data_IF_437414117459
#
_entry.id   IF_437414117459
#
_cell.length_a   1.000
_cell.length_b   1.000
_cell.length_c   1.000
_cell.angle_alpha   90.00
_cell.angle_beta   90.00
_cell.angle_gamma   90.00
#
_symmetry.space_group_name_H-M   'P 1'
#
loop_
_entity.id
_entity.type
_entity.pdbx_description
1 polymer ?
#
# COMPACT_ATOMS: atom_id res chain seq x y z
N UNK A 1 -10.48 9.31 3.14
CA UNK A 1 -9.54 9.55 4.14
C UNK A 1 -8.71 8.57 3.99
N UNK A 2 -7.41 9.24 3.84
CA UNK A 2 -6.01 8.27 3.69
C UNK A 2 -4.71 8.97 4.50
N UNK A 3 -3.78 7.86 4.71
CA UNK A 3 -2.56 8.24 5.51
C UNK A 3 -1.77 7.32 5.04
N UNK A 4 -0.69 8.44 5.05
CA UNK A 4 0.67 7.63 4.97
C UNK A 4 1.34 6.76 6.15
N UNK A 5 1.86 5.44 6.04
CA UNK A 5 2.67 4.71 7.14
C UNK A 5 2.98 5.41 8.19
N UNK A 6 4.02 6.07 7.55
CA UNK A 6 5.22 6.88 7.94
C UNK A 6 4.89 7.84 8.90
N UNK A 7 3.87 8.23 8.73
CA UNK A 7 2.97 9.60 9.41
C UNK A 7 2.45 8.94 10.60
N UNK A 8 2.32 7.52 10.87
CA UNK A 8 1.72 7.08 12.37
C UNK A 8 2.74 7.05 13.00
N UNK A 9 2.80 7.79 13.89
CA UNK A 9 3.36 7.99 15.11
C UNK A 9 3.01 7.39 16.81
N UNK A 10 1.63 6.87 16.69
CA UNK A 10 0.74 5.79 17.74
C UNK A 10 0.42 4.72 17.18
N UNK A 11 -0.37 3.87 18.46
CA UNK A 11 -0.89 2.53 18.07
C UNK A 11 -1.26 2.68 16.91
N UNK A 12 -0.63 1.45 15.78
CA UNK A 12 -1.12 1.52 14.59
C UNK A 12 -2.79 1.17 14.49
N UNK A 13 -3.13 -0.03 15.15
CA UNK A 13 -4.58 -0.13 14.89
C UNK A 13 -5.60 1.25 15.39
N UNK A 14 -5.41 1.73 16.15
CA UNK A 14 -6.01 2.57 16.41
C UNK A 14 -5.83 4.09 15.47
N UNK A 15 -5.32 4.38 14.79
CA UNK A 15 -4.56 5.10 13.92
C UNK A 15 -5.70 4.63 12.56
N UNK A 16 -5.48 3.09 12.20
CA UNK A 16 -6.11 2.96 11.12
C UNK A 16 -8.04 2.72 11.57
N UNK A 17 -8.11 2.90 12.37
CA UNK A 17 -9.86 2.83 12.57
C UNK A 17 -10.39 3.64 11.78
N UNK A 18 -11.46 3.79 10.69
CA UNK A 18 -11.86 4.42 10.12
C UNK A 18 -11.29 4.78 8.86
N UNK A 19 -10.08 4.86 8.00
CA UNK A 19 -8.96 4.80 7.30
C UNK A 19 -9.44 4.29 6.09
N UNK A 20 -9.81 4.94 4.75
CA UNK A 20 -10.38 4.17 3.62
C UNK A 20 -9.16 3.34 2.98
N UNK A 21 -7.70 4.47 3.44
CA UNK A 21 -6.90 4.52 2.38
C UNK A 21 -5.42 4.51 3.58
N UNK A 22 -4.67 3.38 3.53
CA UNK A 22 -3.23 3.34 3.95
C UNK A 22 -2.04 3.49 2.72
N UNK A 23 -1.42 4.30 2.57
CA UNK A 23 -0.44 4.14 1.78
C UNK A 23 0.77 3.83 2.20
N UNK A 24 1.51 3.61 1.69
CA UNK A 24 3.22 2.51 2.19
C UNK A 24 3.93 3.51 0.95
N UNK A 25 5.08 3.73 1.63
CA UNK A 25 6.39 3.98 0.60
C UNK A 25 7.02 2.50 0.64
N UNK A 26 8.08 2.09 -0.35
CA UNK A 26 8.48 1.00 -0.58
C UNK A 26 9.78 0.78 0.78
N UNK A 27 10.31 2.00 1.25
CA UNK A 27 11.10 1.67 1.87
C UNK A 27 10.51 1.62 3.96
N UNK A 28 8.53 1.62 3.74
CA UNK A 28 8.39 1.25 4.68
C UNK A 28 7.65 -0.02 4.60
N UNK A 29 7.86 -0.89 3.32
CA UNK A 29 7.08 -2.19 3.23
C UNK A 29 7.67 -3.43 4.28
N UNK A 30 8.71 -3.50 4.69
CA UNK A 30 9.31 -4.01 5.54
C UNK A 30 8.57 -4.00 7.13
N UNK A 31 8.42 -2.91 6.98
CA UNK A 31 8.08 -2.59 8.99
C UNK A 31 6.40 -2.80 8.71
N UNK A 32 6.13 -2.63 7.65
CA UNK A 32 4.31 -2.44 7.26
C UNK A 32 3.71 -3.90 7.60
N UNK A 33 4.30 -4.80 7.73
CA UNK A 33 3.74 -6.50 8.27
C UNK A 33 2.88 -6.79 9.16
N UNK A 34 2.30 -5.51 10.39
CA UNK A 34 1.24 -5.69 10.98
C UNK A 34 0.08 -4.82 10.80
N UNK A 35 0.24 -3.69 9.34
CA UNK A 35 -0.70 -2.93 9.19
C UNK A 35 -1.25 -3.69 7.71
N UNK A 36 -1.13 -4.65 6.92
CA UNK A 36 -1.86 -5.49 6.16
C UNK A 36 -2.24 -6.44 6.94
N UNK A 37 -2.08 -6.60 7.94
CA UNK A 37 -3.03 -7.53 8.65
C UNK A 37 -4.16 -6.90 9.36
N UNK A 38 -4.13 -5.54 9.87
CA UNK A 38 -5.18 -4.67 10.26
C UNK A 38 -6.36 -4.40 9.09
N UNK A 39 -5.44 -4.07 7.73
CA UNK A 39 -6.12 -3.31 6.87
C UNK A 39 -7.43 -4.57 5.85
N UNK A 40 -7.01 -5.66 5.95
CA UNK A 40 -8.07 -6.69 6.14
C UNK A 40 -9.36 -7.11 7.05
N UNK A 41 -8.81 -6.51 8.58
CA UNK A 41 -10.12 -6.63 8.93
C UNK A 41 -10.98 -5.49 9.55
N UNK A 42 -9.95 -4.59 9.05
CA UNK A 42 -10.78 -3.41 9.40
C UNK A 42 -11.25 -2.36 7.54
N UNK A 43 -11.17 -3.16 7.11
CA UNK A 43 -11.69 -3.21 5.22
C UNK A 43 -10.91 -1.86 4.80
N UNK A 44 -9.58 -1.58 4.72
CA UNK A 44 -8.70 -0.49 4.96
C UNK A 44 -7.96 -1.26 3.94
N UNK A 45 -7.60 -0.15 2.35
CA UNK A 45 -7.00 -0.36 0.99
C UNK A 45 -5.98 0.01 1.66
N UNK A 46 -4.88 -1.22 0.82
CA UNK A 46 -3.58 -0.53 0.58
C UNK A 46 -3.17 0.22 -1.06
N UNK A 47 -2.21 1.06 -0.57
CA UNK A 47 -1.17 1.59 -1.42
C UNK A 47 -0.54 1.83 -1.66
N UNK A 48 0.82 1.12 -2.71
CA UNK A 48 1.82 1.28 -2.56
C UNK A 48 2.67 2.59 -3.18
N UNK A 49 3.52 2.69 -2.96
CA UNK A 49 4.31 3.34 -3.72
C UNK A 49 5.84 2.64 -4.07
N UNK A 50 6.53 2.00 -4.91
CA UNK A 50 7.25 1.57 -5.36
C UNK A 50 8.28 1.95 -6.73
N UNK A 51 7.93 2.70 -6.93
CA UNK A 51 9.44 3.94 -7.90
C UNK A 51 10.53 3.30 -7.49
N UNK A 52 11.57 3.82 -8.37
CA UNK A 52 13.00 3.60 -8.55
C UNK A 52 13.19 2.08 -8.36
N UNK A 53 12.34 1.34 -8.09
CA UNK A 53 13.16 -0.30 -8.14
C UNK A 53 12.27 -1.16 -8.66
N UNK A 54 13.16 -2.70 -9.69
CA UNK A 54 12.02 -3.42 -9.92
C UNK A 54 11.00 -3.75 -8.72
N UNK A 55 10.12 -4.64 -8.71
CA UNK A 55 9.01 -4.87 -7.92
C UNK A 55 9.11 -6.52 -8.07
N UNK A 56 8.95 -7.21 -6.82
CA UNK A 56 8.94 -8.79 -6.68
C UNK A 56 7.67 -8.94 -6.09
N UNK A 57 6.87 -9.48 -6.89
CA UNK A 57 5.67 -10.38 -6.74
C UNK A 57 5.95 -11.47 -5.80
N UNK A 58 4.96 -11.34 -4.63
CA UNK A 58 4.71 -12.63 -3.81
C UNK A 58 3.68 -12.72 -2.81
N UNK A 59 3.51 -13.31 -2.03
CA UNK A 59 2.17 -13.32 -1.05
C UNK A 59 1.54 -12.26 -0.55
N UNK A 60 2.03 -11.19 -0.46
CA UNK A 60 2.03 -9.70 -0.10
C UNK A 60 1.07 -8.95 -0.97
N UNK A 61 1.12 -9.49 -2.41
CA UNK A 61 0.28 -8.59 -3.45
C UNK A 61 -0.89 -8.67 -3.23
N UNK A 62 -1.59 -9.90 -2.66
CA UNK A 62 -3.19 -9.77 -2.61
C UNK A 62 -3.67 -8.90 -1.48
N UNK A 63 -2.73 -8.17 -0.57
CA UNK A 63 -2.89 -6.94 0.36
C UNK A 63 -3.07 -5.77 -0.42
N UNK A 64 -2.24 -5.80 -1.68
CA UNK A 64 -1.94 -4.11 -2.56
C UNK A 64 -2.93 -4.16 -3.11
N UNK A 65 -3.89 -2.70 -2.99
CA UNK A 65 -4.89 -2.88 -3.84
C UNK A 65 -4.49 -1.66 -4.82
N UNK A 66 -3.91 -0.44 -4.83
CA UNK A 66 -2.84 -0.04 -5.42
C UNK A 66 -1.34 0.14 -5.68
N UNK A 67 -1.15 -0.07 -6.82
CA UNK A 67 0.36 -0.51 -6.56
C UNK A 67 1.13 0.82 -7.40
N UNK A 68 1.98 1.84 -7.37
CA UNK A 68 2.52 3.00 -8.26
C UNK A 68 3.99 2.21 -8.57
N UNK A 69 4.50 1.76 -9.65
CA UNK A 69 5.92 1.46 -10.10
C UNK A 69 6.41 1.99 -10.96
N UNK A 70 7.66 1.45 -11.60
CA UNK A 70 8.16 2.32 -12.97
C UNK A 70 7.87 0.99 -13.52
N UNK A 71 7.55 -0.43 -13.77
CA UNK A 71 7.65 -1.12 -14.84
C UNK A 71 6.54 -2.29 -14.18
N UNK A 72 5.18 -2.80 -14.73
CA UNK A 72 4.57 -3.43 -14.33
C UNK A 72 4.59 -5.04 -14.67
N UNK A 73 6.33 -5.21 -15.64
CA UNK A 73 6.80 -6.49 -16.08
C UNK A 73 6.56 -7.74 -14.81
N UNK A 74 6.08 -8.78 -14.84
CA UNK A 74 6.00 -10.15 -14.04
C UNK A 74 4.54 -9.72 -12.43
N UNK A 75 4.09 -8.40 -12.47
CA UNK A 75 3.39 -7.79 -11.62
C UNK A 75 1.86 -8.77 -11.50
N UNK A 76 1.67 -9.57 -10.83
CA UNK A 76 0.42 -10.51 -10.83
C UNK A 76 0.30 -10.35 -8.99
N UNK A 77 -1.86 -10.66 -9.07
CA UNK A 77 -2.01 -10.47 -8.08
C UNK A 77 -2.28 -9.20 -7.15
N UNK A 78 -2.77 -7.84 -7.95
CA UNK A 78 -2.49 -6.48 -7.35
C UNK A 78 -3.75 -5.97 -8.32
N UNK A 79 -4.94 -5.47 -7.40
CA UNK A 79 -6.26 -4.75 -8.01
C UNK A 79 -5.80 -3.70 -9.05
N UNK A 80 -5.10 -2.85 -8.69
CA UNK A 80 -4.32 -1.80 -9.90
C UNK A 80 -3.25 -1.45 -9.97
N UNK A 81 -2.86 -1.82 -10.82
CA UNK A 81 -0.92 -1.31 -11.46
C UNK A 81 -1.17 0.06 -11.83
N UNK A 82 -0.60 0.67 -11.90
CA UNK A 82 -0.16 2.19 -12.15
C UNK A 82 1.49 2.74 -12.56
N UNK A 83 1.18 3.28 -13.34
CA UNK A 83 2.83 4.12 -13.70
C UNK A 83 3.38 5.53 -14.39
N UNK A 84 2.34 5.94 -14.16
CA UNK A 84 2.73 7.43 -14.05
C UNK A 84 1.55 8.44 -13.15
N UNK A 85 2.26 9.63 -12.82
CA UNK A 85 1.40 10.66 -11.72
C UNK A 85 1.58 10.01 -10.40
N UNK A 86 1.01 10.75 -9.20
CA UNK A 86 1.44 10.16 -7.61
C UNK A 86 0.05 9.76 -7.34
N UNK A 87 0.56 8.65 -6.33
CA UNK A 87 -0.34 7.59 -5.97
C UNK A 87 -1.28 7.75 -5.41
N UNK A 88 -1.61 8.72 -4.58
CA UNK A 88 -2.68 10.10 -4.38
C UNK A 88 -3.90 10.25 -5.67
N UNK A 89 -3.16 10.09 -6.46
CA UNK A 89 -4.08 10.89 -7.92
C UNK A 89 -4.88 9.22 -8.35
N UNK A 90 -4.71 8.29 -7.95
CA UNK A 90 -5.43 7.10 -8.43
C UNK A 90 -6.35 6.33 -7.43
N UNK A 91 -6.38 7.01 -5.76
CA UNK A 91 -7.05 6.31 -5.01
C UNK A 91 -9.12 6.44 -5.40
N UNK A 92 -9.12 5.15 -5.40
CA UNK A 92 -10.78 5.19 -5.61
C UNK A 92 -12.47 5.19 -4.47
#
# INVERSE_FOLDING_TARGET
MYRWFHEITGDLRTEMKGLRWLLIRKQDLEKATAAWMFAELDGTLIGVEHRGSKFISGIHNRAIHLLLVDNDEGITGITKVVKDGELIDHLW
#
